data_IF_785110254687
#
_entry.id   IF_785110254687
#
_cell.length_a   1.000
_cell.length_b   1.000
_cell.length_c   1.000
_cell.angle_alpha   90.00
_cell.angle_beta   90.00
_cell.angle_gamma   90.00
#
_symmetry.space_group_name_H-M   'P 1'
#
loop_
_entity.id
_entity.type
_entity.pdbx_description
1 polymer ?
#
# COMPACT_ATOMS: atom_id res chain seq x y z
N UNK A 1 25.23 25.76 2.99
CA UNK A 1 23.97 24.94 3.99
C UNK A 1 23.23 23.71 3.48
N UNK A 2 24.34 23.30 3.14
CA UNK A 2 23.58 21.66 2.30
C UNK A 2 23.90 20.57 4.03
N UNK A 3 22.57 20.69 4.34
CA UNK A 3 22.40 19.27 4.83
C UNK A 3 21.66 18.22 4.04
N UNK A 4 22.63 17.30 3.55
CA UNK A 4 22.63 16.21 2.86
C UNK A 4 21.61 15.23 3.78
N UNK A 5 20.61 15.03 4.16
CA UNK A 5 19.56 14.32 4.56
C UNK A 5 20.29 12.99 3.94
N UNK A 6 21.40 12.07 4.67
CA UNK A 6 21.65 10.65 4.05
C UNK A 6 20.57 9.94 5.07
N UNK A 7 19.29 9.26 4.14
CA UNK A 7 18.59 8.41 4.28
C UNK A 7 19.41 6.94 4.31
N UNK A 8 20.09 7.00 5.22
CA UNK A 8 20.16 5.49 5.59
C UNK A 8 19.43 4.70 5.43
N UNK A 9 18.99 3.35 4.47
CA UNK A 9 18.40 2.69 4.20
C UNK A 9 18.43 1.41 5.63
N UNK A 10 17.80 0.81 6.55
CA UNK A 10 17.87 0.10 7.44
C UNK A 10 19.01 -0.92 6.29
N UNK A 11 20.03 -1.45 6.71
CA UNK A 11 20.85 -2.56 6.56
C UNK A 11 20.54 -3.85 6.24
N UNK A 12 20.17 -3.91 4.91
CA UNK A 12 19.67 -5.13 4.79
C UNK A 12 20.60 -6.73 5.13
N UNK A 13 20.18 -7.13 5.93
CA UNK A 13 20.77 -8.64 6.48
C UNK A 13 20.39 -9.72 5.21
N UNK A 14 21.08 -9.62 4.47
CA UNK A 14 20.85 -11.29 3.46
C UNK A 14 20.58 -12.04 4.01
N UNK A 15 19.51 -12.81 3.99
CA UNK A 15 19.02 -13.98 4.43
C UNK A 15 18.44 -14.56 2.82
N UNK A 16 18.45 -15.64 2.87
CA UNK A 16 18.56 -16.18 1.63
C UNK A 16 15.78 -16.44 1.69
N UNK A 17 15.68 -16.43 0.01
CA UNK A 17 14.43 -16.53 -0.04
C UNK A 17 13.77 -17.49 0.49
N UNK A 18 13.86 -18.13 1.28
CA UNK A 18 13.83 -19.31 2.09
C UNK A 18 13.08 -18.94 3.14
N UNK A 19 13.62 -18.25 3.85
CA UNK A 19 13.27 -17.47 5.42
C UNK A 19 11.86 -16.80 5.74
N UNK A 20 11.28 -16.24 4.16
CA UNK A 20 10.10 -15.58 4.58
C UNK A 20 8.94 -17.20 4.77
N UNK A 21 9.14 -17.64 3.92
CA UNK A 21 8.39 -18.74 4.20
C UNK A 21 8.69 -19.91 5.36
N UNK A 22 9.47 -19.60 6.12
CA UNK A 22 9.82 -20.69 7.50
C UNK A 22 9.72 -19.63 8.63
N UNK A 23 8.95 -18.32 8.52
CA UNK A 23 8.46 -17.99 9.76
C UNK A 23 7.22 -18.97 10.18
N UNK A 24 8.16 -18.72 12.00
CA UNK A 24 7.07 -19.82 12.64
C UNK A 24 5.64 -19.36 12.58
N UNK A 25 5.13 -18.25 12.33
CA UNK A 25 3.60 -17.76 12.55
C UNK A 25 3.77 -16.44 11.35
N UNK A 26 3.61 -17.16 10.36
CA UNK A 26 3.21 -16.39 8.89
C UNK A 26 1.81 -15.33 9.08
N UNK A 27 1.29 -14.47 9.21
CA UNK A 27 -0.39 -13.85 9.13
C UNK A 27 -1.07 -15.09 8.00
N UNK A 28 -2.39 -14.88 8.96
CA UNK A 28 -3.26 -16.18 8.10
C UNK A 28 -3.71 -15.19 6.89
N UNK A 29 -3.12 -14.68 6.39
CA UNK A 29 -3.58 -13.98 5.19
C UNK A 29 -2.56 -14.01 4.10
N UNK A 30 -1.14 -14.44 4.55
CA UNK A 30 0.09 -14.65 3.76
C UNK A 30 -0.30 -15.81 2.70
N UNK A 31 -0.94 -16.79 3.14
CA UNK A 31 -0.69 -17.89 2.35
C UNK A 31 -2.02 -17.69 0.79
N UNK A 32 -2.61 -16.96 1.01
CA UNK A 32 -3.11 -16.05 -0.47
C UNK A 32 -2.75 -15.61 -1.23
N UNK A 33 -1.48 -15.06 -0.93
CA UNK A 33 -0.68 -14.09 -2.00
C UNK A 33 0.25 -14.81 -2.06
N UNK A 34 0.08 -15.86 -1.94
CA UNK A 34 1.84 -16.91 -1.54
C UNK A 34 1.56 -17.22 -3.64
N UNK A 35 2.11 -16.62 -4.13
CA UNK A 35 2.76 -16.81 -5.44
C UNK A 35 4.10 -17.66 -5.92
N UNK A 36 3.97 -19.01 -6.48
CA UNK A 36 5.36 -19.49 -6.69
C UNK A 36 6.12 -18.86 -7.93
N UNK A 37 5.49 -18.02 -9.07
CA UNK A 37 6.42 -16.84 -9.85
C UNK A 37 7.12 -15.55 -9.06
N UNK A 38 7.05 -15.73 -7.56
CA UNK A 38 7.57 -14.46 -7.32
C UNK A 38 9.13 -14.58 -7.38
N UNK A 39 9.75 -13.68 -7.83
CA UNK A 39 11.40 -13.79 -8.36
C UNK A 39 12.04 -13.11 -6.91
N UNK A 40 13.37 -13.75 -6.79
CA UNK A 40 14.20 -13.26 -5.68
C UNK A 40 14.69 -11.58 -5.14
N UNK A 41 14.08 -10.81 -6.18
CA UNK A 41 13.77 -9.60 -5.89
C UNK A 41 12.72 -8.75 -5.16
N UNK A 42 11.86 -9.57 -5.29
CA UNK A 42 10.12 -9.50 -5.31
C UNK A 42 10.18 -9.79 -3.62
N UNK A 43 10.72 -10.94 -2.96
CA UNK A 43 10.94 -11.31 -1.94
C UNK A 43 12.23 -10.32 -1.43
N UNK A 44 13.26 -9.97 -1.11
CA UNK A 44 13.64 -8.31 -1.37
C UNK A 44 13.27 -7.42 -0.78
N UNK A 45 12.54 -7.09 -1.40
CA UNK A 45 11.49 -6.00 -1.39
C UNK A 45 10.61 -6.03 -0.13
N UNK A 46 9.67 -7.67 -0.07
CA UNK A 46 8.98 -7.72 0.95
C UNK A 46 9.86 -7.79 2.36
N UNK A 47 10.73 -8.38 2.72
CA UNK A 47 12.20 -8.42 3.60
C UNK A 47 12.24 -6.47 4.08
N UNK A 48 12.47 -5.91 2.86
CA UNK A 48 12.75 -4.62 3.04
C UNK A 48 11.44 -3.98 3.58
N UNK A 49 10.57 -4.64 3.54
CA UNK A 49 8.71 -3.86 3.70
C UNK A 49 8.47 -4.47 5.16
N UNK A 50 9.07 -5.57 5.76
CA UNK A 50 9.00 -6.63 6.90
C UNK A 50 8.40 -6.06 8.35
N UNK A 51 7.20 -6.07 8.78
CA UNK A 51 6.14 -5.27 9.64
C UNK A 51 5.14 -4.45 9.04
N UNK A 52 5.29 -4.14 7.81
CA UNK A 52 5.06 -2.87 7.64
C UNK A 52 3.10 -3.33 7.61
N UNK A 53 2.09 -2.32 8.02
CA UNK A 53 0.69 -2.56 8.53
C UNK A 53 0.02 -2.93 7.19
N UNK A 54 0.53 -2.32 5.86
CA UNK A 54 0.11 -1.77 4.88
C UNK A 54 0.31 -3.12 3.54
N UNK A 55 1.16 -4.35 4.27
CA UNK A 55 2.11 -5.52 3.50
C UNK A 55 1.16 -6.02 2.80
N UNK A 56 -0.18 -7.05 3.18
CA UNK A 56 -1.51 -7.30 2.53
C UNK A 56 -1.33 -6.30 1.52
N UNK A 57 -2.07 -5.75 1.72
CA UNK A 57 -2.30 -4.55 0.32
C UNK A 57 -1.37 -4.58 -0.50
N UNK A 58 -0.07 -4.52 -0.31
CA UNK A 58 0.99 -4.74 -1.65
C UNK A 58 0.99 -6.06 -2.06
N UNK A 59 0.98 -7.04 -1.79
CA UNK A 59 0.57 -8.14 -2.25
C UNK A 59 -0.24 -8.62 -2.97
N UNK A 60 -1.62 -8.21 -2.43
CA UNK A 60 -3.32 -7.64 -3.00
C UNK A 60 -2.73 -6.94 -4.32
N UNK A 61 -2.26 -5.59 -4.49
CA UNK A 61 -1.72 -5.06 -5.72
C UNK A 61 -1.01 -5.83 -6.57
N UNK A 62 -0.59 -6.72 -6.45
CA UNK A 62 0.21 -7.55 -7.20
C UNK A 62 -0.22 -8.27 -7.83
N UNK A 63 -1.13 -9.07 -7.07
CA UNK A 63 -1.85 -10.12 -7.71
C UNK A 63 -3.14 -9.52 -8.81
N UNK A 64 -3.55 -8.26 -8.12
CA UNK A 64 -4.42 -7.47 -9.29
C UNK A 64 -3.67 -7.39 -10.47
N UNK A 65 -2.39 -6.60 -10.12
CA UNK A 65 -1.61 -6.21 -11.83
C UNK A 65 -1.64 -7.42 -12.59
N UNK A 66 -1.40 -8.08 -11.79
CA UNK A 66 -0.74 -9.80 -12.82
C UNK A 66 -2.26 -10.36 -13.52
N UNK A 67 -3.82 -10.21 -12.43
CA UNK A 67 -4.63 -10.32 -13.10
C UNK A 67 -5.92 -9.14 -14.26
N UNK A 68 -5.27 -8.17 -14.27
CA UNK A 68 -5.60 -6.94 -15.22
C UNK A 68 -4.56 -7.71 -16.54
N UNK A 69 -3.22 -7.66 -15.93
CA UNK A 69 -2.27 -7.70 -17.55
C UNK A 69 -1.39 -8.79 -16.78
N UNK A 70 -2.04 -10.27 -17.23
CA UNK A 70 -1.53 -11.91 -17.49
C UNK A 70 0.16 -11.45 -18.11
N UNK A 71 0.60 -10.84 -18.95
CA UNK A 71 1.84 -10.72 -18.98
C UNK A 71 2.15 -9.08 -18.95
N UNK A 72 2.55 -9.08 -17.27
CA UNK A 72 2.76 -7.81 -16.64
C UNK A 72 4.52 -8.08 -16.51
N UNK A 73 5.20 -6.81 -16.69
CA UNK A 73 6.56 -6.74 -16.80
C UNK A 73 7.20 -7.18 -15.13
N UNK A 74 8.29 -7.60 -15.36
CA UNK A 74 9.05 -7.65 -13.78
C UNK A 74 9.02 -6.13 -12.90
N UNK A 75 9.08 -5.30 -13.78
CA UNK A 75 9.18 -3.59 -13.33
C UNK A 75 7.60 -3.68 -12.76
N UNK A 76 6.63 -4.19 -13.45
CA UNK A 76 5.09 -3.80 -12.94
C UNK A 76 4.81 -4.40 -11.65
N UNK A 77 5.38 -5.73 -11.93
CA UNK A 77 5.44 -6.34 -10.66
C UNK A 77 5.84 -6.27 -9.16
N UNK A 78 7.09 -5.82 -9.70
CA UNK A 78 7.86 -5.00 -8.45
C UNK A 78 7.27 -3.75 -7.81
N UNK A 79 6.65 -2.54 -8.76
CA UNK A 79 6.26 -1.72 -8.52
C UNK A 79 4.82 -1.93 -7.69
N UNK A 80 4.07 -2.63 -7.89
CA UNK A 80 2.98 -3.00 -7.11
C UNK A 80 3.46 -3.53 -5.89
N UNK A 81 4.24 -3.89 -5.90
CA UNK A 81 5.02 -4.43 -4.20
C UNK A 81 5.16 -3.34 -3.38
N UNK A 82 6.02 -2.19 -3.78
CA UNK A 82 6.59 -1.20 -3.21
C UNK A 82 6.29 0.56 -3.54
N UNK A 83 5.00 0.27 -4.43
CA UNK A 83 4.55 1.61 -4.51
C UNK A 83 3.98 2.78 -3.43
N UNK A 84 3.82 2.00 -2.68
CA UNK A 84 3.58 2.89 -0.90
C UNK A 84 4.36 2.63 0.48
N UNK A 85 6.03 2.59 -0.62
CA UNK A 85 6.80 2.26 0.67
C UNK A 85 7.12 3.59 1.76
N UNK A 86 7.00 4.39 1.31
CA UNK A 86 7.02 5.66 1.99
C UNK A 86 6.28 5.75 3.15
N UNK A 87 5.13 5.33 2.88
CA UNK A 87 4.37 5.12 4.64
C UNK A 87 5.09 4.44 5.16
N UNK A 88 5.92 3.29 5.05
CA UNK A 88 6.63 2.27 6.17
C UNK A 88 7.45 3.41 6.59
N UNK A 89 8.03 4.63 6.10
CA UNK A 89 9.36 4.72 6.61
C UNK A 89 9.19 6.07 7.51
N UNK A 90 9.56 6.52 8.58
CA UNK A 90 9.62 7.82 9.60
C UNK A 90 9.79 9.12 8.29
N UNK A 91 9.08 10.49 8.79
CA UNK A 91 9.20 11.67 7.80
C UNK A 91 8.06 11.77 6.66
N UNK A 92 7.47 11.02 6.60
CA UNK A 92 6.09 11.20 5.29
C UNK A 92 5.65 12.47 5.60
N UNK A 93 4.97 12.74 4.50
CA UNK A 93 3.86 13.90 4.48
C UNK A 93 3.11 13.93 6.24
N UNK A 94 3.63 14.44 7.00
CA UNK A 94 3.10 14.51 8.57
C UNK A 94 1.66 15.18 8.37
N UNK A 95 1.22 15.97 7.96
CA UNK A 95 -0.21 16.66 7.24
C UNK A 95 -1.06 15.48 6.95
N UNK A 96 -2.12 14.68 7.86
CA UNK A 96 -3.14 14.54 7.08
C UNK A 96 -3.99 15.14 6.08
N UNK A 97 -4.30 14.79 5.06
CA UNK A 97 -4.73 15.62 4.01
C UNK A 97 -6.24 16.20 4.76
N UNK A 98 -6.55 17.45 4.27
CA UNK A 98 -7.91 17.46 4.40
C UNK A 98 -8.62 16.93 3.69
N UNK A 99 -7.82 16.64 2.37
CA UNK A 99 -8.54 15.70 1.55
C UNK A 99 -7.45 14.66 0.87
N UNK A 100 -8.06 13.01 0.82
CA UNK A 100 -7.51 12.28 0.49
C UNK A 100 -6.95 12.27 -1.08
N UNK A 101 -7.80 12.91 -1.82
CA UNK A 101 -7.31 13.18 -3.30
C UNK A 101 -6.60 14.69 -3.71
N UNK A 102 -5.85 15.20 -2.48
CA UNK A 102 -5.59 16.57 -2.70
C UNK A 102 -3.83 16.30 -3.21
N UNK A 103 -4.08 17.13 -4.61
CA UNK A 103 -3.09 16.72 -5.44
C UNK A 103 -1.43 16.62 -5.20
N UNK A 104 -1.20 17.77 -4.37
CA UNK A 104 0.17 18.21 -3.80
C UNK A 104 0.74 17.00 -2.45
N UNK A 105 -0.52 16.24 -2.21
CA UNK A 105 0.17 15.15 -1.12
C UNK A 105 0.04 14.07 -2.19
N UNK A 106 -0.80 13.48 -3.19
CA UNK A 106 -0.55 12.61 -3.69
C UNK A 106 0.89 12.70 -4.29
N UNK A 107 1.54 13.84 -5.33
CA UNK A 107 2.37 13.89 -5.49
C UNK A 107 3.43 13.75 -4.54
N UNK A 108 3.84 14.40 -3.27
CA UNK A 108 4.80 14.20 -2.57
C UNK A 108 5.19 12.74 -2.01
N UNK A 109 3.77 12.24 -1.92
CA UNK A 109 3.80 10.50 -1.19
C UNK A 109 4.34 9.86 -2.18
N UNK A 110 3.86 9.99 -3.66
CA UNK A 110 4.42 8.97 -4.97
C UNK A 110 6.07 9.39 -5.41
N UNK A 111 6.26 10.60 -5.12
CA UNK A 111 7.74 11.38 -5.58
C UNK A 111 8.89 10.18 -4.70
N UNK A 112 8.63 10.47 -2.34
CA UNK A 112 8.82 10.27 -1.84
C UNK A 112 9.07 8.62 -1.94
N UNK A 113 7.67 7.93 -2.39
CA UNK A 113 7.85 6.49 -3.04
C UNK A 113 9.20 6.22 -3.64
N UNK A 114 9.21 6.86 -4.61
CA UNK A 114 9.70 6.74 -5.76
C UNK A 114 11.63 6.47 -5.23
N UNK A 115 11.66 7.53 -4.27
CA UNK A 115 13.16 7.85 -3.70
C UNK A 115 13.18 6.27 -3.14
N UNK A 116 12.37 6.09 -2.27
CA UNK A 116 12.83 4.94 -1.11
C UNK A 116 12.48 4.18 -2.23
N UNK A 117 12.38 3.31 -3.19
CA UNK A 117 12.28 2.58 -4.10
C UNK A 117 13.40 2.50 -4.98
N UNK A 118 13.77 3.72 -5.17
CA UNK A 118 15.31 4.06 -6.28
C UNK A 118 16.23 3.41 -5.52
N UNK A 119 16.37 4.15 -4.63
CA UNK A 119 17.35 3.89 -3.40
C UNK A 119 17.72 2.96 -2.89
N UNK A 120 16.98 2.18 -2.68
CA UNK A 120 16.53 0.25 -2.42
C UNK A 120 17.01 -0.76 -3.42
N UNK A 121 17.19 -0.44 -4.29
CA UNK A 121 17.36 -1.10 -5.95
C UNK A 121 18.41 -0.81 -6.64
N UNK A 122 19.06 0.21 -5.89
CA UNK A 122 20.45 0.75 -6.53
C UNK A 122 21.72 -0.18 -5.23
N UNK A 123 21.17 -0.30 -4.09
CA UNK A 123 21.87 -1.19 -3.00
C UNK A 123 21.63 -2.59 -3.42
N UNK A 124 21.03 -3.28 -4.52
CA UNK A 124 20.94 -4.74 -4.95
C UNK A 124 21.83 -4.68 -6.31
N UNK A 125 22.96 -5.78 -5.59
CA UNK A 125 23.79 -6.17 -6.94
C UNK A 125 23.34 -6.62 -8.04
N UNK A 126 23.15 -6.51 -9.38
CA UNK A 126 22.69 -7.02 -10.48
C UNK A 126 21.54 -6.47 -10.84
N UNK A 127 21.06 -5.23 -10.01
CA UNK A 127 20.12 -4.53 -10.79
C UNK A 127 20.26 -3.69 -11.59
N UNK A 128 19.74 -3.40 -12.88
CA UNK A 128 19.97 -2.34 -14.05
C UNK A 128 19.45 -1.06 -13.67
N UNK A 129 20.22 -0.36 -14.33
CA UNK A 129 19.76 1.28 -14.01
C UNK A 129 18.53 1.21 -15.35
N UNK A 130 18.44 0.85 -16.10
CA UNK A 130 16.89 0.58 -16.92
C UNK A 130 15.95 0.38 -16.33
N UNK A 131 16.00 -1.17 -15.41
CA UNK A 131 15.13 -1.47 -14.82
C UNK A 131 14.93 -0.61 -13.50
N UNK A 132 15.48 -0.32 -12.89
CA UNK A 132 15.08 0.74 -11.82
C UNK A 132 14.38 1.93 -12.45
N UNK A 133 15.09 2.57 -13.19
CA UNK A 133 14.58 3.61 -13.67
C UNK A 133 12.96 3.28 -14.48
N UNK A 134 12.38 2.43 -14.74
CA UNK A 134 10.98 1.57 -14.94
C UNK A 134 10.35 1.84 -13.68
N UNK A 135 10.72 1.04 -13.03
CA UNK A 135 10.04 0.65 -11.99
C UNK A 135 9.89 1.72 -10.77
N UNK A 136 10.54 2.92 -10.96
CA UNK A 136 10.80 4.46 -10.44
C UNK A 136 9.52 4.98 -11.10
N UNK A 137 9.59 5.10 -12.19
CA UNK A 137 8.72 5.79 -13.65
C UNK A 137 6.94 5.06 -13.18
N UNK A 138 7.07 3.71 -12.78
CA UNK A 138 5.52 3.40 -12.31
C UNK A 138 5.47 3.17 -10.75
N UNK A 139 6.35 3.74 -9.93
CA UNK A 139 5.63 4.52 -8.20
C UNK A 139 5.45 5.83 -8.51
N UNK A 140 6.36 6.45 -9.22
CA UNK A 140 5.71 8.28 -9.33
C UNK A 140 4.49 8.15 -10.02
N UNK A 141 3.80 7.42 -10.75
CA UNK A 141 2.69 7.06 -10.93
C UNK A 141 1.62 5.99 -10.94
N UNK A 142 1.73 5.98 -9.66
CA UNK A 142 0.62 5.02 -9.06
C UNK A 142 -0.68 5.66 -8.81
N UNK A 143 -0.47 7.13 -8.58
CA UNK A 143 -1.38 7.94 -7.89
C UNK A 143 -2.55 7.94 -9.28
N UNK A 144 -1.58 8.38 -10.43
CA UNK A 144 -1.82 9.14 -11.87
C UNK A 144 -2.55 8.52 -12.54
N UNK A 145 -1.60 7.30 -13.01
CA UNK A 145 -1.77 6.24 -14.15
C UNK A 145 -0.73 7.25 -15.40
N UNK A 146 -1.68 7.33 -16.47
CA UNK A 146 -0.97 8.19 -17.05
C UNK A 146 0.07 7.20 -18.65
N UNK A 147 -0.26 5.56 -18.27
CA UNK A 147 0.63 5.14 -19.39
C UNK A 147 0.31 3.37 -19.25
N UNK A 148 0.58 2.28 -20.50
CA UNK A 148 -0.55 1.38 -20.01
C UNK A 148 -0.45 0.50 -18.89
N UNK A 149 0.71 0.33 -18.25
CA UNK A 149 1.23 -0.36 -16.86
C UNK A 149 1.28 0.62 -15.68
N UNK A 150 1.28 1.87 -16.13
CA UNK A 150 1.05 2.47 -14.81
C UNK A 150 -0.48 2.82 -14.44
N UNK A 151 -1.42 2.62 -15.50
CA UNK A 151 -3.00 2.81 -15.72
C UNK A 151 -3.48 1.67 -14.69
N UNK A 152 -2.67 0.26 -15.31
CA UNK A 152 -2.82 -1.18 -13.90
C UNK A 152 -2.35 -0.99 -13.21
N UNK A 153 -1.07 -0.87 -12.73
CA UNK A 153 -0.77 -0.42 -11.23
C UNK A 153 -1.98 0.77 -10.61
N UNK A 154 -2.03 1.80 -11.20
CA UNK A 154 -3.43 2.71 -10.56
C UNK A 154 -4.81 1.59 -10.23
N UNK A 155 -5.26 1.21 -11.29
CA UNK A 155 -6.02 -0.16 -10.99
C UNK A 155 -5.89 -1.03 -10.02
N UNK A 156 -4.58 -1.83 -9.90
CA UNK A 156 -4.19 -2.85 -8.52
C UNK A 156 -4.27 -2.30 -7.26
N UNK A 157 -3.88 -0.68 -7.41
CA UNK A 157 -3.97 -0.01 -6.73
C UNK A 157 -5.44 0.03 -5.27
N UNK A 158 -5.62 0.36 -6.19
CA UNK A 158 -7.45 1.02 -6.34
C UNK A 158 -8.31 -0.61 -5.98
N UNK A 159 -8.13 -2.26 -6.35
CA UNK A 159 -8.64 -2.92 -6.13
C UNK A 159 -8.54 -3.65 -4.97
N UNK A 160 -6.66 -3.60 -4.89
CA UNK A 160 -6.35 -4.08 -3.82
C UNK A 160 -7.14 -3.03 -2.18
N UNK A 161 -6.90 -1.72 -2.44
CA UNK A 161 -7.37 -0.58 -1.38
C UNK A 161 -8.69 -1.42 -0.81
N UNK A 162 -9.86 -1.60 -1.94
CA UNK A 162 -11.41 -1.97 -1.78
C UNK A 162 -11.51 -3.25 -1.15
N UNK A 163 -10.36 -4.23 -1.37
CA UNK A 163 -10.68 -5.77 -1.05
C UNK A 163 -9.82 -5.39 0.25
N UNK A 164 -8.39 -5.09 0.95
CA UNK A 164 -8.18 -5.24 2.09
C UNK A 164 -8.16 -4.14 3.15
N UNK A 165 -8.28 -2.81 2.64
CA UNK A 165 -8.34 -1.66 3.58
C UNK A 165 -9.45 -1.12 3.83
N UNK A 166 -10.72 -1.67 3.84
CA UNK A 166 -12.03 -1.65 4.22
C UNK A 166 -11.79 -1.18 5.96
N UNK A 167 -11.50 -1.95 6.61
CA UNK A 167 -10.92 -2.13 7.74
C UNK A 167 -10.47 -0.77 8.24
N UNK A 168 -9.28 -0.61 7.47
CA UNK A 168 -8.68 0.92 8.15
C UNK A 168 -9.27 2.19 7.70
N UNK A 169 -10.51 2.53 7.13
CA UNK A 169 -11.58 3.08 6.64
C UNK A 169 -12.52 3.40 7.34
N UNK A 170 -13.04 1.98 8.10
CA UNK A 170 -13.47 1.90 9.52
C UNK A 170 -13.52 2.10 10.80
N UNK A 171 -11.96 2.38 10.80
CA UNK A 171 -11.02 2.78 12.16
C UNK A 171 -11.19 4.52 12.21
N UNK A 172 -11.05 5.01 10.91
CA UNK A 172 -10.84 6.11 10.61
C UNK A 172 -12.59 7.16 10.93
N UNK A 173 -13.50 6.38 11.18
CA UNK A 173 -14.91 6.13 11.30
C UNK A 173 -15.04 6.50 12.67
N UNK A 174 -14.90 5.33 13.31
CA UNK A 174 -14.49 4.72 14.43
C UNK A 174 -13.78 5.53 15.85
N UNK A 175 -12.45 6.15 15.20
CA UNK A 175 -11.50 7.10 16.05
C UNK A 175 -12.28 8.01 15.68
N UNK A 176 -13.03 8.81 14.84
CA UNK A 176 -13.71 9.80 14.13
C UNK A 176 -12.44 11.08 13.96
N UNK A 177 -11.45 10.41 13.29
CA UNK A 177 -10.28 11.10 12.11
C UNK A 177 -10.68 11.37 11.30
N UNK A 178 -12.26 10.51 10.16
CA UNK A 178 -12.82 11.18 9.24
C UNK A 178 -14.47 10.85 9.72
N UNK A 179 -15.34 11.90 9.26
CA UNK A 179 -16.57 11.67 9.08
C UNK A 179 -16.72 10.70 8.08
N UNK A 180 -17.79 9.22 8.05
CA UNK A 180 -18.02 8.54 7.08
C UNK A 180 -18.66 8.84 5.78
N UNK A 181 -19.22 10.07 5.77
CA UNK A 181 -19.11 10.52 4.41
C UNK A 181 -17.90 10.73 3.58
N UNK A 182 -16.74 11.33 4.54
CA UNK A 182 -15.33 11.07 3.88
C UNK A 182 -14.96 9.84 3.62
N UNK A 183 -15.39 8.62 3.96
CA UNK A 183 -14.59 7.38 4.38
C UNK A 183 -15.16 6.54 3.33
N UNK A 184 -16.22 7.19 2.70
CA UNK A 184 -17.33 6.69 1.60
C UNK A 184 -16.77 7.39 0.45
N UNK A 185 -16.91 8.58 0.63
CA UNK A 185 -15.60 9.06 -0.89
C UNK A 185 -14.72 8.77 -0.86
N UNK A 186 -13.75 8.36 0.15
CA UNK A 186 -12.45 7.59 -0.72
C UNK A 186 -12.36 6.55 -1.63
N UNK A 187 -13.54 5.27 -1.16
CA UNK A 187 -14.11 4.27 -1.27
C UNK A 187 -14.30 4.34 -2.55
N UNK A 188 -15.22 5.83 -3.27
CA UNK A 188 -15.85 6.19 -4.56
C UNK A 188 -14.41 6.54 -5.47
N UNK A 189 -13.68 7.65 -4.74
CA UNK A 189 -12.60 7.60 -5.52
C UNK A 189 -11.69 6.38 -6.14
N UNK A 190 -11.30 6.07 -5.22
CA UNK A 190 -10.67 4.59 -5.57
C UNK A 190 -11.20 3.86 -6.84
N UNK A 191 -12.70 3.77 -6.47
CA UNK A 191 -13.42 2.92 -7.68
C UNK A 191 -13.70 3.74 -9.14
N UNK A 192 -13.85 5.14 -8.62
CA UNK A 192 -13.81 6.11 -10.20
C UNK A 192 -12.72 6.32 -10.98
N UNK A 193 -11.32 6.15 -10.41
CA UNK A 193 -10.13 6.57 -10.47
C UNK A 193 -9.28 5.48 -11.58
N UNK A 194 -10.05 4.22 -11.66
CA UNK A 194 -9.88 3.28 -12.25
C UNK A 194 -9.84 3.56 -14.13
N UNK A 195 -8.85 3.53 -14.70
CA UNK A 195 -9.05 3.29 -15.95
C UNK A 195 -9.16 2.16 -16.85
N UNK A 196 -9.13 0.99 -16.78
CA UNK A 196 -9.71 -0.01 -17.41
C UNK A 196 -10.55 -0.86 -17.15
N UNK A 197 -11.63 -1.02 -18.11
CA UNK A 197 -13.07 -1.14 -17.87
C UNK A 197 -13.33 -2.39 -16.93
N UNK A 198 -12.26 -3.73 -17.56
CA UNK A 198 -12.18 -4.30 -17.09
C UNK A 198 -11.90 -4.45 -15.01
N UNK A 199 -11.08 -3.52 -14.96
CA UNK A 199 -10.84 -3.38 -13.57
C UNK A 199 -12.42 -2.65 -12.38
N UNK A 200 -13.18 -1.57 -13.41
CA UNK A 200 -14.76 -1.36 -12.62
C UNK A 200 -15.37 -2.83 -12.13
N UNK A 201 -15.15 -3.49 -13.20
CA UNK A 201 -16.44 -5.15 -12.76
C UNK A 201 -15.67 -5.51 -12.09
N UNK A 202 -14.64 -5.52 -11.53
CA UNK A 202 -14.07 -6.27 -10.34
C UNK A 202 -13.90 -5.67 -9.13
N UNK A 203 -13.92 -4.34 -9.64
CA UNK A 203 -14.01 -2.73 -8.16
C UNK A 203 -15.65 -3.18 -7.93
N UNK A 204 -16.56 -3.14 -8.68
CA UNK A 204 -17.92 -2.32 -8.22
C UNK A 204 -18.61 -3.57 -6.81
N UNK A 205 -18.44 -4.58 -6.93
CA UNK A 205 -18.80 -5.39 -5.84
C UNK A 205 -17.52 -5.46 -4.48
N UNK A 206 -16.82 -4.86 -4.77
CA UNK A 206 -15.58 -5.32 -3.76
C UNK A 206 -16.17 -3.09 -2.84
N UNK A 207 -16.47 -2.35 -3.65
CA UNK A 207 -16.80 -1.22 -3.05
C UNK A 207 -18.16 -1.70 -2.87
N UNK A 208 -19.35 -1.85 -2.87
CA UNK A 208 -20.08 -2.12 -2.48
C UNK A 208 -20.29 -2.63 -1.10
N UNK A 209 -19.40 -4.05 -0.86
CA UNK A 209 -18.89 -4.81 0.36
C UNK A 209 -18.53 -3.82 1.42
N UNK A 210 -17.28 -2.52 0.84
CA UNK A 210 -16.40 -1.92 1.98
C UNK A 210 -17.99 -0.73 2.33
N UNK A 211 -18.55 0.24 1.35
CA UNK A 211 -19.27 0.93 1.46
C UNK A 211 -20.50 0.15 2.97
N UNK A 212 -20.90 -0.96 2.64
CA UNK A 212 -21.64 -1.73 3.50
C UNK A 212 -20.87 -1.84 5.10
N UNK A 213 -19.98 -2.36 5.40
CA UNK A 213 -19.13 -1.91 6.08
C UNK A 213 -19.10 -0.68 7.05
N UNK A 214 -18.96 -0.05 6.06
CA UNK A 214 -18.31 1.27 6.63
C UNK A 214 -20.09 1.97 7.21
N UNK A 215 -21.31 1.81 6.53
CA UNK A 215 -22.55 2.19 7.24
C UNK A 215 -22.51 1.33 8.72
N UNK A 216 -22.35 -0.01 8.54
CA UNK A 216 -22.50 -0.69 10.09
C UNK A 216 -21.50 -0.11 10.93
N UNK A 217 -20.27 0.47 10.88
CA UNK A 217 -19.15 0.86 11.73
C UNK A 217 -19.54 2.21 11.99
N UNK A 218 -20.26 3.05 11.25
CA UNK A 218 -20.97 4.18 11.79
C UNK A 218 -22.09 4.46 12.91
N UNK A 219 -22.85 3.45 12.55
CA UNK A 219 -23.96 2.86 14.01
C UNK A 219 -23.44 2.65 15.04
N UNK A 220 -22.25 1.96 15.12
CA UNK A 220 -21.30 1.66 16.94
C UNK A 220 -21.48 2.93 17.46
N UNK A 221 -21.79 3.45 18.88
CA UNK A 221 -21.62 3.62 19.67
C UNK A 221 -20.11 4.67 19.58
N UNK A 222 -20.21 5.45 20.25
CA UNK A 222 -18.74 6.23 20.11
C UNK A 222 -17.75 5.72 21.45
N UNK A 223 -18.34 5.13 22.31
CA UNK A 223 -17.67 4.24 23.67
C UNK A 223 -17.52 3.28 22.64
N UNK A 224 -18.15 2.66 22.45
CA UNK A 224 -17.22 1.48 21.18
C UNK A 224 -16.47 1.29 20.48
N UNK A 225 -16.13 3.26 19.68
CA UNK A 225 -15.71 3.30 18.57
C UNK A 225 -14.59 3.12 19.22
N UNK A 226 -13.77 3.83 20.20
CA UNK A 226 -12.79 3.96 20.73
C UNK A 226 -12.02 2.83 21.54
N UNK A 227 -13.17 1.97 21.74
CA UNK A 227 -12.24 0.65 22.25
C UNK A 227 -11.57 -0.03 20.91
N UNK A 228 -12.36 -0.09 20.16
CA UNK A 228 -11.64 -1.04 18.82
C UNK A 228 -10.87 -0.34 18.16
N UNK A 229 -10.75 0.96 18.12
CA UNK A 229 -9.56 2.36 17.64
C UNK A 229 -8.33 1.88 18.64
N UNK A 230 -8.01 1.57 19.93
CA UNK A 230 -7.30 0.84 21.08
C UNK A 230 -6.82 -0.66 20.40
N UNK A 231 -7.82 -1.54 20.39
CA UNK A 231 -7.37 -2.75 20.18
C UNK A 231 -6.75 -2.77 18.57
N UNK A 232 -7.08 -2.36 17.52
CA UNK A 232 -6.38 -2.06 16.30
C UNK A 232 -5.09 -1.45 16.29
N UNK A 233 -4.88 -0.33 17.19
CA UNK A 233 -3.37 0.49 17.23
C UNK A 233 -2.66 -0.80 18.04
N UNK A 234 -2.76 -1.66 19.31
CA UNK A 234 -2.58 -2.48 19.57
C UNK A 234 -1.92 -3.72 18.77
N UNK A 235 -2.87 -3.90 17.98
CA UNK A 235 -2.67 -4.70 16.64
C UNK A 235 -1.20 -4.61 16.00
N UNK A 236 -1.36 -3.32 15.34
CA UNK A 236 -0.87 -2.68 14.86
C UNK A 236 0.87 -1.97 15.49
N UNK A 237 1.17 -2.61 16.97
CA UNK A 237 2.04 -2.41 17.33
C UNK A 237 2.50 -0.80 17.84
N UNK A 238 1.01 -0.17 17.64
CA UNK A 238 1.32 1.14 18.02
C UNK A 238 0.98 2.09 19.44
N UNK A 239 1.88 2.29 19.97
CA UNK A 239 1.66 2.54 21.44
C UNK A 239 0.83 3.74 21.62
N UNK A 240 -0.35 3.41 22.34
CA UNK A 240 -1.08 3.97 23.02
C UNK A 240 -0.79 5.11 23.42
N UNK A 241 -1.90 6.65 22.86
CA UNK A 241 -1.52 8.27 23.07
C UNK A 241 -1.47 8.28 24.61
N UNK A 242 -1.73 7.68 25.21
CA UNK A 242 -1.32 8.06 26.84
C UNK A 242 -0.20 7.60 27.76
N UNK A 243 1.10 7.12 26.82
CA UNK A 243 2.68 7.07 26.89
C UNK A 243 2.83 8.94 26.91
N UNK A 244 2.28 9.88 26.57
CA UNK A 244 3.24 11.36 26.50
C UNK A 244 2.40 12.44 27.56
#
# INVERSE_FOLDING_TARGET
>A
LDDELTISAPAVNGGPADDYDNRADPPSWFGRYRDPAMTPLEFKALEWLDGFYELEHLLATRQWAMKLRPQASPELCLAALVHDAERYFPGGPTNTPSRFDDPSYLFAHSIRSAEFVDSFLAEIPGVHDEFRYQVRCLVLRHEVGGGTEADVLQAADSLSFLETLPWLTVEWVQTGRYPVEMAMAKHHYMLTRMRPAEAMEYGLPLYEQAISQLKNAAAVPLDGRRQVASDFRLLLGLRGTDDV
#
